data_IF_422516565115
#
_entry.id   IF_422516565115
#
_cell.length_a   1.000
_cell.length_b   1.000
_cell.length_c   1.000
_cell.angle_alpha   90.00
_cell.angle_beta   90.00
_cell.angle_gamma   90.00
#
_symmetry.space_group_name_H-M   'P 1'
#
loop_
_entity.id
_entity.type
_entity.pdbx_description
1 polymer ?
#
# COMPACT_ATOMS: atom_id res chain seq x y z
N UNK A 1 -23.27 -10.20 29.09
CA UNK A 1 -22.79 -8.71 28.10
C UNK A 1 -21.17 -8.34 28.59
N UNK A 2 -21.67 -7.58 29.64
CA UNK A 2 -20.21 -7.14 30.22
C UNK A 2 -18.96 -7.72 31.04
N UNK A 3 -19.43 -9.23 31.65
CA UNK A 3 -18.87 -9.85 32.21
C UNK A 3 -18.45 -10.97 31.31
N UNK A 4 -18.62 -11.56 30.13
CA UNK A 4 -18.56 -12.07 28.63
C UNK A 4 -17.29 -11.08 28.14
N UNK A 5 -17.67 -9.62 28.06
CA UNK A 5 -16.31 -9.28 27.44
C UNK A 5 -14.87 -8.77 28.39
N UNK A 6 -15.12 -9.06 29.65
CA UNK A 6 -14.12 -9.20 30.69
C UNK A 6 -13.01 -10.14 30.38
N UNK A 7 -13.67 -11.20 29.90
CA UNK A 7 -12.89 -13.10 29.42
C UNK A 7 -12.32 -13.14 28.25
N UNK A 8 -12.21 -11.94 27.63
CA UNK A 8 -12.15 -11.86 26.46
C UNK A 8 -10.60 -11.01 26.31
N UNK A 9 -9.76 -11.42 26.47
CA UNK A 9 -8.32 -10.63 26.13
C UNK A 9 -7.16 -11.52 25.27
N UNK A 10 -6.85 -9.99 24.80
CA UNK A 10 -5.83 -10.04 23.62
C UNK A 10 -4.94 -10.62 23.76
N UNK A 11 -5.06 -11.64 22.65
CA UNK A 11 -3.26 -12.11 23.24
C UNK A 11 -2.81 -11.46 22.03
N UNK A 12 -1.21 -11.55 21.62
CA UNK A 12 -0.17 -11.54 20.91
C UNK A 12 0.93 -12.68 20.66
N UNK A 13 0.67 -13.23 19.31
CA UNK A 13 1.77 -13.96 18.69
C UNK A 13 3.72 -13.26 18.83
N UNK A 14 4.29 -14.51 19.50
CA UNK A 14 5.62 -13.57 19.63
C UNK A 14 6.49 -13.65 18.66
N UNK A 15 6.15 -14.24 17.09
CA UNK A 15 6.59 -14.28 16.28
C UNK A 15 5.85 -13.26 14.83
N UNK A 16 4.58 -13.35 14.57
CA UNK A 16 4.43 -11.93 13.60
C UNK A 16 3.63 -10.61 14.36
N UNK A 17 4.11 -10.91 16.08
CA UNK A 17 3.13 -9.66 16.70
C UNK A 17 2.02 -9.29 16.67
N UNK A 18 0.86 -10.13 16.02
CA UNK A 18 -0.36 -10.06 16.01
C UNK A 18 -1.43 -10.22 16.81
N UNK A 19 -1.94 -8.80 17.12
CA UNK A 19 -2.66 -9.13 18.51
C UNK A 19 -4.66 -9.29 18.15
N UNK A 20 -4.83 -10.02 18.37
CA UNK A 20 -6.19 -10.35 18.56
C UNK A 20 -7.01 -11.44 19.20
N UNK A 21 -8.23 -11.27 19.24
CA UNK A 21 -8.84 -11.87 20.43
C UNK A 21 -9.29 -13.08 19.99
N UNK A 22 -9.02 -14.39 20.61
CA UNK A 22 -9.08 -16.11 20.25
C UNK A 22 -8.09 -16.55 19.19
N UNK A 23 -6.85 -15.50 19.29
CA UNK A 23 -5.86 -16.14 18.22
C UNK A 23 -4.92 -17.33 18.20
N UNK A 24 -5.94 -18.14 19.07
CA UNK A 24 -5.09 -20.11 18.80
C UNK A 24 -3.78 -19.66 18.68
N UNK A 25 -3.46 -19.56 19.87
CA UNK A 25 -1.68 -19.81 20.84
C UNK A 25 -1.36 -21.15 20.94
N UNK A 26 0.15 -21.80 20.24
CA UNK A 26 0.72 -22.71 20.49
C UNK A 26 1.39 -22.63 22.06
N UNK A 27 2.04 -23.60 22.84
CA UNK A 27 2.97 -23.74 23.70
C UNK A 27 3.92 -22.59 23.75
N UNK A 28 4.31 -22.05 22.34
CA UNK A 28 5.45 -21.62 22.25
C UNK A 28 4.68 -19.70 21.60
N UNK A 29 3.77 -19.24 21.76
CA UNK A 29 2.73 -18.45 22.12
C UNK A 29 2.74 -17.86 20.17
N UNK A 30 3.08 -18.97 19.94
CA UNK A 30 2.94 -18.86 18.01
C UNK A 30 1.21 -18.99 17.48
N UNK A 31 0.86 -18.09 16.86
CA UNK A 31 -0.13 -18.08 15.95
C UNK A 31 -0.19 -19.86 14.85
N UNK A 32 -1.47 -19.75 14.43
CA UNK A 32 -1.75 -21.40 13.66
C UNK A 32 -0.40 -20.67 12.36
N UNK A 33 -0.88 -19.79 11.94
CA UNK A 33 -0.57 -19.12 10.72
C UNK A 33 1.05 -19.07 10.54
N UNK A 34 1.48 -18.52 11.46
CA UNK A 34 2.67 -18.47 11.45
C UNK A 34 3.41 -20.56 11.31
N UNK A 35 3.17 -21.04 12.16
CA UNK A 35 3.34 -22.20 12.19
C UNK A 35 3.08 -23.08 10.88
N UNK A 36 2.21 -23.31 9.74
CA UNK A 36 1.78 -23.47 8.78
C UNK A 36 2.78 -22.26 7.56
N UNK A 37 3.08 -21.42 8.08
CA UNK A 37 4.00 -20.58 6.95
C UNK A 37 5.28 -20.96 7.38
N UNK A 38 5.53 -21.63 8.07
CA UNK A 38 6.98 -21.52 8.69
C UNK A 38 6.91 -23.19 8.81
N UNK A 39 6.50 -23.75 8.01
CA UNK A 39 5.67 -25.56 7.63
C UNK A 39 7.54 -25.86 7.25
N UNK A 40 7.70 -25.70 6.08
CA UNK A 40 8.67 -26.67 5.56
C UNK A 40 10.36 -25.49 5.74
N UNK A 41 10.22 -24.49 6.33
CA UNK A 41 11.45 -23.76 6.63
C UNK A 41 12.70 -24.67 6.67
N UNK A 42 13.67 -24.47 6.35
CA UNK A 42 15.04 -25.14 6.86
C UNK A 42 15.54 -24.26 7.74
N UNK A 43 16.38 -25.20 8.56
CA UNK A 43 17.22 -24.71 9.57
C UNK A 43 17.99 -23.28 9.45
N UNK A 44 18.57 -23.37 8.33
CA UNK A 44 19.53 -21.90 8.06
C UNK A 44 18.53 -20.77 7.62
N UNK A 45 17.23 -21.04 7.29
CA UNK A 45 16.26 -20.07 6.93
C UNK A 45 15.81 -19.37 8.26
N UNK A 46 15.67 -17.85 7.90
CA UNK A 46 14.66 -17.06 8.93
C UNK A 46 13.72 -17.64 8.75
N UNK A 47 12.99 -17.20 9.71
CA UNK A 47 11.45 -16.98 9.75
C UNK A 47 10.57 -16.39 8.69
N UNK A 48 9.29 -16.72 8.69
CA UNK A 48 8.73 -16.36 7.37
C UNK A 48 8.47 -14.32 7.97
N UNK A 49 8.03 -14.19 9.26
CA UNK A 49 8.18 -12.98 10.06
C UNK A 49 9.12 -12.79 11.04
N UNK A 50 10.43 -12.17 11.13
CA UNK A 50 11.30 -12.20 11.76
C UNK A 50 12.05 -10.94 11.22
N UNK A 51 12.91 -10.40 12.15
CA UNK A 51 14.04 -9.40 11.93
C UNK A 51 14.38 -9.51 10.94
N UNK A 52 15.29 -10.88 11.00
CA UNK A 52 16.16 -11.28 10.12
C UNK A 52 16.13 -11.17 8.16
N UNK A 53 14.74 -11.34 8.24
CA UNK A 53 14.18 -11.21 7.03
C UNK A 53 13.50 -9.75 6.56
N UNK A 54 13.59 -9.37 7.68
CA UNK A 54 13.30 -7.24 7.68
C UNK A 54 11.55 -7.55 7.42
N UNK A 55 10.74 -8.85 7.83
CA UNK A 55 9.28 -9.27 7.93
C UNK A 55 8.86 -8.70 9.18
N UNK A 56 9.41 -8.81 10.73
CA UNK A 56 8.78 -8.34 11.17
C UNK A 56 8.41 -7.21 11.62
N UNK A 57 7.15 -6.94 11.65
CA UNK A 57 6.68 -5.63 11.57
C UNK A 57 6.75 -5.10 12.76
N UNK A 58 7.17 -5.21 13.80
CA UNK A 58 7.60 -4.73 15.16
C UNK A 58 6.72 -3.77 15.80
N UNK A 59 7.52 -2.68 16.31
CA UNK A 59 6.84 -1.51 16.62
C UNK A 59 7.53 -0.44 15.74
N UNK A 60 6.61 -0.44 14.71
CA UNK A 60 6.34 0.64 13.90
C UNK A 60 6.82 2.01 14.36
N UNK A 61 8.19 1.60 14.77
CA UNK A 61 9.25 2.79 14.53
C UNK A 61 8.93 4.39 13.84
N UNK A 62 8.41 5.38 14.79
CA UNK A 62 7.57 6.17 13.77
C UNK A 62 8.25 6.59 12.75
N UNK A 63 7.64 7.22 12.00
CA UNK A 63 8.06 8.14 10.67
C UNK A 63 9.22 7.60 10.07
N UNK A 64 10.26 6.37 10.06
CA UNK A 64 11.30 5.91 9.61
C UNK A 64 11.47 4.65 8.43
N UNK A 65 10.30 3.82 8.68
CA UNK A 65 10.54 3.00 7.29
C UNK A 65 10.03 2.80 6.06
N UNK A 66 9.30 3.41 5.85
CA UNK A 66 8.69 4.20 4.50
C UNK A 66 9.32 5.01 4.10
N UNK A 67 9.93 5.82 2.68
CA UNK A 67 10.06 7.06 2.56
C UNK A 67 8.24 7.47 2.14
N UNK A 68 7.95 8.35 2.20
CA UNK A 68 7.11 9.43 1.91
C UNK A 68 6.84 9.08 0.28
N UNK A 69 5.68 8.26 -0.54
CA UNK A 69 5.46 8.30 -1.58
C UNK A 69 5.50 8.93 -2.18
N UNK A 70 5.93 9.21 -3.54
CA UNK A 70 5.78 10.47 -4.21
C UNK A 70 4.53 10.35 -5.36
N UNK A 71 3.80 11.28 -5.40
CA UNK A 71 2.84 11.37 -6.24
C UNK A 71 2.06 10.53 -7.08
N UNK A 72 2.99 10.09 -8.20
CA UNK A 72 2.99 8.88 -8.84
C UNK A 72 2.96 7.23 -8.86
N UNK A 73 3.65 7.71 -6.79
CA UNK A 73 3.64 5.98 -6.51
C UNK A 73 2.15 6.13 -5.82
N UNK A 74 1.78 6.87 -5.05
CA UNK A 74 0.44 7.21 -4.59
C UNK A 74 -0.84 6.83 -5.72
N UNK A 75 -0.65 7.55 -7.18
CA UNK A 75 -1.48 7.27 -8.12
C UNK A 75 -1.55 5.51 -8.51
N UNK A 76 -0.69 5.01 -8.41
CA UNK A 76 -0.63 3.70 -8.78
C UNK A 76 -1.36 2.89 -7.64
N UNK A 77 -0.81 3.03 -6.40
CA UNK A 77 -1.71 2.21 -5.69
C UNK A 77 -3.37 2.45 -5.35
N UNK A 78 -3.20 3.61 -5.61
CA UNK A 78 -4.91 3.86 -5.49
C UNK A 78 -5.59 2.88 -5.97
N UNK A 79 -6.62 2.56 -5.25
CA UNK A 79 -7.79 2.08 -6.10
C UNK A 79 -9.01 2.56 -6.93
N UNK A 80 -8.55 3.77 -6.92
CA UNK A 80 -9.34 4.65 -7.93
C UNK A 80 -8.14 5.32 -8.61
N UNK A 81 -8.84 5.76 -10.14
CA UNK A 81 -8.00 6.55 -11.09
C UNK A 81 -8.91 7.66 -11.40
N UNK A 82 -8.29 8.82 -10.46
CA UNK A 82 -9.37 9.66 -11.00
C UNK A 82 -8.84 10.72 -13.11
N UNK A 83 -9.92 10.99 -13.36
CA UNK A 83 -9.69 11.38 -14.91
C UNK A 83 -10.21 12.71 -14.27
N UNK A 84 -9.80 13.86 -15.06
CA UNK A 84 -9.68 15.30 -15.01
C UNK A 84 -9.72 15.88 -15.91
N UNK A 85 -10.31 16.89 -16.55
CA UNK A 85 -10.54 17.46 -18.04
C UNK A 85 -10.13 19.04 -17.32
N UNK A 86 -8.29 19.57 -17.92
CA UNK A 86 -7.66 20.50 -17.70
C UNK A 86 -8.01 21.36 -18.42
N UNK A 87 -7.68 22.41 -18.23
CA UNK A 87 -7.53 23.41 -19.72
C UNK A 87 -6.77 24.98 -19.24
N UNK A 88 -5.80 25.12 -20.25
CA UNK A 88 -5.22 25.99 -19.67
C UNK A 88 -6.19 27.46 -20.84
N UNK A 89 -6.29 28.17 -19.81
CA UNK A 89 -7.00 29.53 -20.80
C UNK A 89 -6.13 30.68 -20.67
N UNK A 90 -6.17 31.67 -21.56
CA UNK A 90 -5.21 33.22 -22.16
C UNK A 90 -5.04 33.21 -20.89
N UNK A 91 -3.53 33.95 -20.39
CA UNK A 91 -2.81 34.12 -19.22
C UNK A 91 -2.36 33.19 -18.74
N UNK A 92 -1.78 32.40 -18.69
CA UNK A 92 -1.34 31.11 -17.90
C UNK A 92 -2.05 30.44 -16.79
N UNK A 93 -3.49 30.97 -16.79
CA UNK A 93 -3.85 30.21 -15.89
C UNK A 93 -5.02 28.84 -16.15
N UNK A 94 -5.02 27.87 -14.87
CA UNK A 94 -5.66 26.91 -15.64
C UNK A 94 -7.23 27.20 -15.13
N UNK A 95 -8.10 25.92 -15.80
CA UNK A 95 -9.42 26.17 -15.59
C UNK A 95 -10.03 24.88 -15.78
N UNK A 96 -10.83 23.88 -14.74
CA UNK A 96 -11.32 22.81 -14.56
C UNK A 96 -12.54 22.92 -15.93
N UNK A 97 -13.38 22.09 -16.15
CA UNK A 97 -14.33 21.76 -16.70
C UNK A 97 -14.54 21.02 -16.69
N UNK A 98 -15.99 19.96 -16.40
CA UNK A 98 -16.84 18.84 -17.04
C UNK A 98 -16.62 18.27 -15.25
N UNK A 99 -16.82 16.75 -15.73
CA UNK A 99 -17.17 16.07 -14.24
C UNK A 99 -16.04 15.25 -14.32
N UNK A 100 -15.19 15.27 -12.66
CA UNK A 100 -14.20 13.71 -12.62
C UNK A 100 -14.87 12.65 -12.50
N UNK A 101 -14.25 12.19 -13.06
CA UNK A 101 -14.75 10.26 -14.03
C UNK A 101 -13.39 9.38 -13.04
N UNK A 102 -14.15 8.58 -12.38
CA UNK A 102 -13.43 7.53 -11.19
C UNK A 102 -13.32 6.23 -11.89
N UNK A 103 -12.07 6.37 -12.19
CA UNK A 103 -12.51 4.64 -12.63
C UNK A 103 -11.52 3.96 -12.10
N UNK A 104 -11.98 2.24 -11.36
CA UNK A 104 -11.19 1.41 -10.74
C UNK A 104 -9.84 1.29 -11.47
N UNK A 105 -8.80 1.24 -10.89
CA UNK A 105 -7.90 1.05 -11.01
C UNK A 105 -7.35 -0.19 -10.86
N UNK A 106 -6.66 -1.04 -11.96
CA UNK A 106 -5.98 -2.60 -11.16
C UNK A 106 -4.62 -2.81 -10.74
N UNK A 107 -4.82 -2.53 -9.39
CA UNK A 107 -3.92 -2.66 -8.41
C UNK A 107 -3.43 -3.90 -8.24
N UNK A 108 -3.61 -4.72 -8.66
CA UNK A 108 -3.13 -5.80 -8.78
C UNK A 108 -2.39 -6.16 -10.09
N UNK A 109 -2.29 -5.24 -10.94
CA UNK A 109 -0.79 -4.99 -11.71
C UNK A 109 0.08 -4.91 -11.69
N UNK A 110 1.66 -5.94 -11.23
CA UNK A 110 2.37 -6.00 -10.71
C UNK A 110 3.74 -5.06 -11.19
N UNK A 111 4.09 -4.49 -10.89
CA UNK A 111 5.29 -3.79 -11.60
C UNK A 111 6.94 -3.39 -11.27
N UNK A 112 7.43 -4.32 -11.96
CA UNK A 112 9.02 -4.91 -11.46
C UNK A 112 9.73 -3.81 -11.62
N UNK A 113 9.57 -2.14 -11.85
CA UNK A 113 10.35 -0.85 -11.53
C UNK A 113 9.63 -0.21 -11.18
N UNK A 114 9.72 0.70 -10.32
CA UNK A 114 8.97 1.96 -9.30
C UNK A 114 10.63 2.77 -9.38
N UNK A 115 10.44 4.26 -9.50
CA UNK A 115 8.75 5.02 -10.45
C UNK A 115 8.77 4.80 -11.83
N UNK A 116 7.12 4.59 -12.31
CA UNK A 116 7.45 4.58 -13.33
C UNK A 116 7.45 5.62 -14.33
N UNK A 117 8.33 5.64 -15.37
CA UNK A 117 8.95 7.20 -15.57
C UNK A 117 7.23 8.05 -16.48
N UNK A 118 7.20 9.06 -16.41
CA UNK A 118 6.16 10.09 -17.03
C UNK A 118 5.55 9.09 -18.39
N UNK A 119 6.31 8.94 -18.84
CA UNK A 119 6.39 8.37 -20.41
C UNK A 119 5.31 6.54 -19.92
N UNK A 120 5.62 6.26 -19.47
CA UNK A 120 5.07 4.98 -18.83
C UNK A 120 3.29 5.18 -18.00
N UNK A 121 3.12 5.92 -18.09
CA UNK A 121 1.97 6.64 -16.91
C UNK A 121 0.95 6.56 -18.42
N UNK A 122 -0.61 5.83 -17.87
CA UNK A 122 -1.19 6.19 -18.58
C UNK A 122 -2.03 7.88 -18.30
N UNK A 123 -0.90 8.11 -19.04
CA UNK A 123 -1.70 9.59 -19.04
C UNK A 123 -1.99 10.13 -20.23
N UNK A 124 -3.56 10.84 -20.74
CA UNK A 124 -3.44 11.22 -22.16
C UNK A 124 -3.18 12.89 -22.10
N UNK A 125 -2.39 13.47 -22.47
CA UNK A 125 -1.89 14.57 -22.38
C UNK A 125 -2.57 15.36 -23.97
N UNK A 126 -3.71 15.78 -24.08
CA UNK A 126 -4.40 16.55 -25.33
C UNK A 126 -4.04 17.81 -25.50
N UNK A 127 -2.99 17.84 -26.56
CA UNK A 127 -2.40 19.14 -26.70
C UNK A 127 -3.18 19.74 -28.04
N UNK A 128 -3.64 21.11 -27.92
CA UNK A 128 -4.01 21.64 -29.23
C UNK A 128 -2.80 21.82 -30.43
N UNK A 129 -3.07 22.28 -31.79
CA UNK A 129 -1.94 21.97 -32.67
C UNK A 129 -0.97 22.66 -32.69
N UNK A 130 -1.22 23.77 -32.45
CA UNK A 130 -0.36 25.35 -32.10
C UNK A 130 -0.06 25.32 -30.51
N UNK A 131 0.19 24.62 -29.27
CA UNK A 131 0.98 24.72 -28.02
C UNK A 131 2.26 25.12 -28.00
N UNK A 132 2.62 24.79 -29.04
CA UNK A 132 4.37 25.37 -28.84
C UNK A 132 4.56 27.01 -29.41
N UNK A 133 3.47 27.67 -29.99
CA UNK A 133 3.64 28.55 -30.37
C UNK A 133 3.49 29.76 -29.23
N UNK A 134 1.95 29.38 -28.48
CA UNK A 134 1.70 29.90 -27.28
C UNK A 134 2.06 29.14 -26.12
N UNK A 135 3.15 29.13 -25.48
CA UNK A 135 3.22 28.10 -24.37
C UNK A 135 2.51 28.70 -23.12
#
# INVERSE_FOLDING_TARGET
FHAQMDKEEIKTCSRCDERWFKIGLNNDVVCEACVKADRDLEPDEPYIFSYENLMDLGLLLGDTVLPKLSQVEEMLIARVHCFVEVRQIRGQQFKYRGYVVNFLNNTAKIFNKLPLLPEDLNIIIIRPKNWKDNP
#
